data_IF_827011465884
#
_entry.id   IF_827011465884
#
_cell.length_a   1.000
_cell.length_b   1.000
_cell.length_c   1.000
_cell.angle_alpha   90.00
_cell.angle_beta   90.00
_cell.angle_gamma   90.00
#
_symmetry.space_group_name_H-M   'P 1'
#
loop_
_entity.id
_entity.type
_entity.pdbx_description
1 polymer ?
#
# COMPACT_ATOMS: atom_id res chain seq x y z
N UNK A 1 -46.50 4.11 -35.94
CA UNK A 1 -45.68 3.84 -35.93
C UNK A 1 -44.44 3.88 -34.76
N UNK A 2 -44.18 3.40 -34.13
CA UNK A 2 -43.45 4.14 -32.74
C UNK A 2 -42.43 2.81 -32.55
N UNK A 3 -40.87 3.55 -32.98
CA UNK A 3 -39.35 2.89 -33.48
C UNK A 3 -39.06 2.37 -31.80
N UNK A 4 -39.00 1.00 -31.83
CA UNK A 4 -38.66 0.42 -30.95
C UNK A 4 -36.92 0.86 -30.98
N UNK A 5 -35.94 1.50 -30.13
CA UNK A 5 -34.55 1.75 -30.14
C UNK A 5 -34.09 0.54 -29.15
N UNK A 6 -33.73 -0.36 -29.78
CA UNK A 6 -33.02 -1.69 -29.23
C UNK A 6 -31.40 -1.00 -28.88
N UNK A 7 -31.53 -0.95 -27.58
CA UNK A 7 -30.25 -0.85 -27.21
C UNK A 7 -29.32 -2.20 -27.10
N UNK A 8 -28.23 -2.65 -28.06
CA UNK A 8 -27.69 -3.39 -27.92
C UNK A 8 -26.49 -3.33 -27.12
N UNK A 9 -26.86 -4.14 -25.60
CA UNK A 9 -25.17 -3.74 -24.45
C UNK A 9 -24.64 -4.89 -25.03
N UNK A 10 -23.29 -4.78 -25.65
CA UNK A 10 -22.11 -5.78 -25.93
C UNK A 10 -21.85 -5.46 -24.79
N UNK A 11 -22.02 -6.37 -24.50
CA UNK A 11 -20.88 -7.23 -23.03
C UNK A 11 -19.91 -7.55 -23.17
N UNK A 12 -18.85 -6.85 -23.59
CA UNK A 12 -17.32 -7.23 -23.28
C UNK A 12 -16.60 -8.19 -22.40
N UNK A 13 -16.93 -9.36 -22.97
CA UNK A 13 -16.43 -10.10 -21.81
C UNK A 13 -14.70 -9.40 -22.23
N UNK A 14 -14.15 -9.02 -21.11
CA UNK A 14 -12.97 -8.82 -20.89
C UNK A 14 -12.16 -10.35 -20.62
N UNK A 15 -11.88 -10.98 -21.86
CA UNK A 15 -10.60 -12.07 -21.36
C UNK A 15 -9.63 -11.45 -20.78
N UNK A 16 -9.88 -12.26 -19.74
CA UNK A 16 -8.42 -11.97 -18.58
C UNK A 16 -7.47 -12.69 -19.23
N UNK A 17 -6.61 -11.74 -19.75
CA UNK A 17 -5.60 -12.53 -19.89
C UNK A 17 -4.34 -12.87 -19.44
N UNK A 18 -4.17 -14.12 -18.65
CA UNK A 18 -3.58 -14.89 -17.65
C UNK A 18 -2.13 -13.87 -17.65
N UNK A 19 -1.36 -13.43 -16.77
CA UNK A 19 -0.89 -12.68 -15.97
C UNK A 19 0.62 -13.37 -15.80
N UNK A 20 0.74 -13.80 -17.16
CA UNK A 20 2.44 -14.16 -17.24
C UNK A 20 3.36 -14.01 -16.58
N UNK A 21 3.85 -12.89 -16.18
CA UNK A 21 4.62 -12.29 -15.48
C UNK A 21 4.92 -11.92 -13.77
N UNK A 22 3.62 -13.00 -13.17
CA UNK A 22 4.53 -13.08 -11.65
C UNK A 22 5.13 -15.08 -11.39
N UNK A 23 6.09 -15.06 -11.55
CA UNK A 23 6.92 -16.32 -11.60
C UNK A 23 7.56 -16.25 -10.40
N UNK A 24 7.64 -15.44 -9.67
CA UNK A 24 8.55 -14.99 -8.24
C UNK A 24 7.86 -13.48 -7.55
N UNK A 25 7.26 -13.60 -6.39
CA UNK A 25 6.59 -12.11 -6.09
C UNK A 25 7.92 -11.39 -5.44
N UNK A 26 6.60 -9.76 -5.74
CA UNK A 26 8.09 -8.62 -5.73
C UNK A 26 8.34 -8.69 -3.89
N UNK A 27 7.75 -9.32 -3.32
CA UNK A 27 8.28 -8.48 -1.67
C UNK A 27 9.61 -10.02 -1.51
N UNK A 28 10.63 -9.88 -0.78
CA UNK A 28 11.64 -9.98 -0.47
C UNK A 28 12.33 -10.09 0.79
N UNK A 29 12.32 -11.24 1.57
CA UNK A 29 12.41 -10.38 3.58
C UNK A 29 13.95 -11.45 3.50
N UNK A 30 14.63 -10.28 3.81
CA UNK A 30 15.91 -10.81 4.05
C UNK A 30 16.28 -11.11 5.35
N UNK A 31 15.49 -10.87 6.27
CA UNK A 31 15.52 -10.78 7.94
C UNK A 31 16.06 -9.90 8.66
N UNK A 32 16.45 -8.93 7.96
CA UNK A 32 16.94 -7.95 8.25
C UNK A 32 15.95 -7.14 9.28
N UNK A 33 15.93 -6.49 10.37
CA UNK A 33 14.99 -5.79 11.12
C UNK A 33 15.64 -4.36 10.24
N UNK A 34 14.72 -3.52 9.89
CA UNK A 34 14.94 -2.01 9.69
C UNK A 34 14.46 -1.42 10.55
N UNK A 35 14.43 -0.50 11.44
CA UNK A 35 14.14 -0.07 12.47
C UNK A 35 14.87 1.54 13.15
N UNK A 36 14.60 2.43 12.81
CA UNK A 36 14.84 3.20 14.11
C UNK A 36 13.62 4.45 14.55
N UNK A 37 13.85 4.04 15.95
CA UNK A 37 12.56 4.23 16.68
C UNK A 37 13.42 5.49 17.77
N UNK A 38 12.82 6.48 18.43
CA UNK A 38 13.44 7.53 19.34
C UNK A 38 12.42 7.51 20.16
N UNK A 39 11.14 6.82 19.96
CA UNK A 39 9.72 6.59 21.29
C UNK A 39 9.70 5.51 21.48
N UNK A 40 8.75 5.66 21.84
CA UNK A 40 7.49 4.08 22.59
C UNK A 40 6.35 4.53 21.23
N UNK A 41 5.84 4.04 21.00
CA UNK A 41 4.71 4.43 20.23
C UNK A 41 3.19 4.16 21.24
N UNK A 42 2.25 4.98 21.19
CA UNK A 42 1.41 5.39 22.19
C UNK A 42 0.60 4.09 22.48
N UNK A 43 0.19 3.03 21.54
CA UNK A 43 -0.39 1.55 22.24
C UNK A 43 0.87 0.66 22.90
N UNK A 44 2.02 1.11 22.45
CA UNK A 44 2.75 0.13 23.66
C UNK A 44 2.90 0.37 24.68
N UNK A 45 2.29 1.82 25.23
CA UNK A 45 2.41 2.00 26.83
C UNK A 45 0.74 0.96 27.34
N UNK A 46 1.39 0.74 28.60
CA UNK A 46 0.22 -0.35 29.54
C UNK A 46 -1.18 0.21 29.30
N UNK A 47 -1.41 1.77 29.57
CA UNK A 47 -2.53 2.45 29.67
C UNK A 47 -3.26 2.92 28.16
N UNK A 48 -2.64 2.43 27.46
CA UNK A 48 -3.58 2.31 25.92
C UNK A 48 -4.78 1.70 25.94
N UNK A 49 -5.81 2.23 25.86
CA UNK A 49 -6.92 1.46 25.65
C UNK A 49 -7.44 1.30 24.13
N UNK A 50 -7.38 0.22 23.51
CA UNK A 50 -7.60 0.10 22.09
C UNK A 50 -9.33 0.25 21.84
N UNK A 51 -10.12 -0.08 22.81
CA UNK A 51 -11.37 0.22 22.86
C UNK A 51 -12.14 1.36 22.27
N UNK A 52 -10.86 2.15 22.66
CA UNK A 52 -11.32 3.94 21.90
C UNK A 52 -10.93 4.09 20.93
N UNK A 53 -10.81 3.37 20.28
CA UNK A 53 -10.62 3.29 18.62
C UNK A 53 -12.31 3.51 18.14
N UNK A 54 -12.13 3.57 16.86
CA UNK A 54 -13.29 3.68 16.17
C UNK A 54 -13.82 2.45 15.88
N UNK A 55 -15.14 2.09 15.41
CA UNK A 55 -15.78 0.93 15.07
C UNK A 55 -15.06 1.17 13.63
N UNK A 56 -14.79 2.03 12.80
CA UNK A 56 -14.46 2.32 11.17
C UNK A 56 -13.48 3.01 11.15
N UNK A 57 -12.60 3.05 10.12
CA UNK A 57 -11.64 4.30 10.13
C UNK A 57 -11.24 4.08 8.63
N UNK A 58 -11.45 5.39 7.88
CA UNK A 58 -11.00 6.00 6.38
C UNK A 58 -10.12 6.65 6.25
N UNK A 59 -8.61 6.42 5.98
CA UNK A 59 -8.01 7.68 5.59
C UNK A 59 -8.07 8.69 3.81
N UNK A 60 -9.24 7.63 2.99
CA UNK A 60 -9.72 8.09 2.49
C UNK A 60 -10.37 8.93 2.33
N UNK A 61 -11.64 9.31 3.68
CA UNK A 61 -12.48 9.97 3.81
C UNK A 61 -12.44 10.30 5.65
N UNK A 62 -11.85 10.97 5.78
CA UNK A 62 -11.83 11.46 7.29
C UNK A 62 -12.07 13.21 7.53
N UNK A 63 -13.55 13.42 7.78
CA UNK A 63 -14.42 14.44 8.16
C UNK A 63 -14.39 15.00 6.02
N UNK A 64 -14.68 14.24 5.49
CA UNK A 64 -14.90 15.03 3.98
C UNK A 64 -13.77 14.98 3.32
N UNK A 65 -12.71 14.76 3.89
CA UNK A 65 -11.04 15.19 3.18
C UNK A 65 -10.38 13.97 3.03
N UNK A 66 -9.84 13.62 1.72
CA UNK A 66 -9.55 12.61 1.24
C UNK A 66 -7.82 12.69 1.25
N UNK A 67 -6.95 11.83 1.91
CA UNK A 67 -5.42 11.98 2.45
C UNK A 67 -5.07 10.88 1.43
N UNK A 68 -5.37 9.92 0.84
CA UNK A 68 -4.76 8.77 0.02
C UNK A 68 -4.41 9.68 -1.44
N UNK A 69 -2.67 9.78 -1.50
CA UNK A 69 -2.52 10.18 -3.10
C UNK A 69 -2.84 9.11 -4.49
N UNK A 70 -2.45 9.72 -5.66
CA UNK A 70 -3.52 8.80 -6.42
C UNK A 70 -2.78 7.31 -6.54
N UNK A 71 -3.84 6.85 -7.42
CA UNK A 71 -3.63 5.22 -7.86
C UNK A 71 -2.57 5.20 -8.67
N UNK A 72 -1.62 4.06 -8.23
CA UNK A 72 -0.49 3.84 -9.11
C UNK A 72 -0.49 2.37 -9.75
N UNK A 73 0.36 2.29 -10.58
CA UNK A 73 0.71 0.82 -11.34
C UNK A 73 1.89 0.17 -12.00
N UNK A 74 2.15 -0.41 -11.18
CA UNK A 74 3.69 -1.23 -11.04
C UNK A 74 4.23 -2.13 -12.43
N UNK A 75 2.91 -2.38 -12.86
CA UNK A 75 2.71 -3.32 -14.05
C UNK A 75 3.13 -2.62 -15.42
N UNK A 76 2.77 -1.10 -15.50
CA UNK A 76 2.86 -0.35 -17.02
C UNK A 76 3.87 -0.01 -16.72
N UNK A 77 4.56 0.42 -17.85
CA UNK A 77 4.49 0.39 -19.22
C UNK A 77 5.01 -1.54 -19.85
N UNK A 78 5.63 -2.00 -18.27
CA UNK A 78 6.03 -2.75 -18.73
C UNK A 78 5.95 -4.10 -17.20
N UNK A 79 5.82 -5.02 -17.14
CA UNK A 79 6.52 -5.96 -15.61
C UNK A 79 7.42 -5.42 -14.70
N UNK A 80 7.18 -4.82 -13.32
CA UNK A 80 8.65 -4.55 -12.95
C UNK A 80 7.83 -4.87 -11.07
N UNK A 81 8.20 -5.97 -10.53
CA UNK A 81 8.15 -5.82 -9.08
C UNK A 81 8.55 -5.14 -8.36
N UNK A 82 7.91 -4.32 -8.22
CA UNK A 82 8.20 -3.05 -7.57
C UNK A 82 7.35 -2.88 -6.41
N UNK A 83 6.18 -3.59 -6.27
CA UNK A 83 5.42 -3.34 -4.88
C UNK A 83 6.00 -2.94 -3.30
N UNK A 84 7.12 -3.39 -2.66
CA UNK A 84 8.29 -2.91 -2.01
C UNK A 84 8.25 -1.52 -1.80
N UNK A 85 8.21 -1.01 -3.20
CA UNK A 85 8.66 0.78 -3.29
C UNK A 85 7.19 1.21 -3.34
N UNK A 86 6.27 0.71 -4.42
CA UNK A 86 4.93 1.09 -4.40
C UNK A 86 4.60 1.10 -3.46
N UNK A 87 4.47 0.39 -1.76
CA UNK A 87 3.86 0.24 -0.78
C UNK A 87 4.30 1.07 0.06
N UNK A 88 5.68 1.09 0.00
CA UNK A 88 6.31 1.98 1.26
C UNK A 88 5.92 3.75 0.87
N UNK A 89 6.35 3.69 -0.64
CA UNK A 89 6.16 4.99 -0.60
C UNK A 89 4.76 5.79 -0.94
N UNK A 90 3.76 5.26 -1.33
CA UNK A 90 2.07 5.45 -1.21
C UNK A 90 2.24 5.80 0.46
N UNK A 91 2.54 4.83 1.41
CA UNK A 91 1.69 5.18 2.68
C UNK A 91 2.98 6.42 3.41
N UNK A 92 3.98 6.45 2.77
CA UNK A 92 4.80 7.64 3.25
C UNK A 92 4.23 9.45 2.77
N UNK A 93 3.75 8.82 1.51
CA UNK A 93 2.91 10.20 0.81
C UNK A 93 1.44 10.34 1.28
N UNK A 94 1.00 9.40 1.93
CA UNK A 94 -0.47 9.89 2.31
C UNK A 94 -0.18 10.15 4.08
N UNK A 95 1.02 9.67 4.50
CA UNK A 95 0.95 10.32 6.08
C UNK A 95 1.58 12.34 5.79
N UNK A 96 1.97 11.82 4.99
CA UNK A 96 2.72 13.37 4.45
C UNK A 96 1.91 14.16 4.31
N UNK A 97 0.77 13.75 3.57
CA UNK A 97 -0.30 14.16 3.25
C UNK A 97 -1.30 14.97 4.63
N UNK A 98 -1.45 13.89 5.47
CA UNK A 98 -1.59 14.04 7.18
C UNK A 98 -1.48 15.45 7.46
N UNK A 99 -0.20 14.47 7.54
CA UNK A 99 0.91 15.72 8.31
C UNK A 99 0.47 16.98 7.93
N UNK A 100 0.31 17.84 6.50
CA UNK A 100 0.22 19.37 5.90
C UNK A 100 -1.44 19.14 5.76
N UNK A 101 -2.10 18.80 6.32
CA UNK A 101 -3.75 19.05 6.78
C UNK A 101 -4.18 19.10 4.97
N UNK A 102 -3.78 18.00 3.84
CA UNK A 102 -4.08 17.79 2.71
C UNK A 102 -4.08 19.13 1.98
N UNK A 103 -2.73 19.63 2.38
CA UNK A 103 -2.29 21.14 1.57
C UNK A 103 -1.65 20.59 0.44
N UNK A 104 -2.24 21.84 -0.90
CA UNK A 104 -1.81 21.87 -1.72
C UNK A 104 -0.43 22.18 -2.42
N UNK A 105 0.81 21.47 -2.40
CA UNK A 105 0.51 20.06 -3.66
C UNK A 105 -0.08 18.88 -3.05
N UNK A 106 -0.71 18.02 -3.27
CA UNK A 106 -0.47 16.17 -2.84
C UNK A 106 1.02 16.02 -3.05
N UNK A 107 1.69 14.97 -1.34
CA UNK A 107 2.53 14.45 -1.90
C UNK A 107 2.85 13.31 -2.99
N UNK A 108 3.45 12.92 -3.54
CA UNK A 108 3.89 11.77 -4.37
C UNK A 108 5.39 11.41 -4.98
N UNK A 109 5.45 10.68 -4.08
CA UNK A 109 6.89 10.32 -3.96
C UNK A 109 7.57 9.69 -5.07
N UNK A 110 8.61 9.56 -5.94
CA UNK A 110 9.69 8.48 -7.00
C UNK A 110 9.86 7.31 -6.23
N UNK A 111 8.70 6.73 -7.09
CA UNK A 111 9.10 4.91 -6.82
C UNK A 111 10.52 4.72 -7.78
N UNK A 112 10.90 5.33 -8.94
CA UNK A 112 11.73 5.37 -9.66
C UNK A 112 12.95 5.17 -8.80
N UNK A 113 13.44 6.69 -8.00
CA UNK A 113 14.28 6.96 -7.03
C UNK A 113 14.40 6.10 -6.37
N UNK A 114 13.38 4.98 -4.96
CA UNK A 114 13.47 4.34 -4.27
C UNK A 114 13.94 2.83 -5.12
N UNK A 115 13.80 2.86 -6.24
CA UNK A 115 14.02 1.30 -7.25
C UNK A 115 15.98 1.62 -7.19
N UNK A 116 16.02 2.81 -8.11
CA UNK A 116 17.27 2.57 -8.27
C UNK A 116 18.59 3.32 -7.17
N UNK A 117 18.37 3.53 -6.39
CA UNK A 117 18.78 4.41 -5.29
C UNK A 117 19.14 3.56 -3.73
N UNK A 118 17.91 3.21 -3.68
CA UNK A 118 17.87 2.51 -2.04
C UNK A 118 18.54 1.00 -1.68
N UNK A 119 18.97 0.55 -2.67
CA UNK A 119 19.30 -0.59 -2.44
C UNK A 119 18.74 -1.59 -1.63
N UNK A 120 17.63 -1.53 -1.72
CA UNK A 120 16.42 -2.28 -0.69
C UNK A 120 16.12 -3.63 -2.01
N UNK A 121 15.82 -3.31 -3.45
CA UNK A 121 15.36 -4.38 -4.30
C UNK A 121 15.79 -3.78 -5.94
N UNK A 122 14.99 -4.64 -6.89
CA UNK A 122 15.03 -4.47 -8.12
C UNK A 122 13.55 -4.94 -8.40
N UNK A 123 13.24 -4.48 -9.69
CA UNK A 123 11.76 -4.75 -10.47
C UNK A 123 12.13 -6.37 -11.00
N UNK A 124 13.16 -7.00 -11.06
CA UNK A 124 13.48 -8.38 -11.58
C UNK A 124 13.82 -9.37 -10.29
N UNK A 125 13.90 -8.88 -8.93
CA UNK A 125 14.65 -10.10 -8.16
C UNK A 125 13.45 -8.93 -6.46
N UNK A 126 13.10 -8.28 -7.08
CA UNK A 126 12.10 -7.92 -5.60
C UNK A 126 12.65 -7.17 -4.66
N UNK A 127 12.08 -6.90 -4.01
CA UNK A 127 13.06 -5.69 -2.64
C UNK A 127 12.26 -5.81 -1.36
N UNK A 128 13.05 -5.13 -0.49
CA UNK A 128 11.92 -4.89 0.84
C UNK A 128 11.60 -3.11 1.10
N UNK A 129 10.37 -2.55 2.24
CA UNK A 129 10.44 -1.70 1.82
C UNK A 129 11.45 -0.56 2.27
N UNK A 130 11.29 0.88 1.76
CA UNK A 130 11.95 1.47 1.14
C UNK A 130 12.89 2.28 2.46
N UNK A 131 14.66 2.21 2.05
CA UNK A 131 14.80 2.75 3.00
C UNK A 131 15.83 3.91 2.20
N UNK A 132 17.06 4.63 3.16
CA UNK A 132 17.91 5.90 2.45
C UNK A 132 18.81 5.07 1.47
N UNK A 133 19.37 5.74 0.78
CA UNK A 133 20.46 4.84 -0.05
C UNK A 133 21.56 6.14 -0.76
N UNK A 134 22.20 5.87 -1.51
CA UNK A 134 23.67 6.50 -2.29
C UNK A 134 22.76 6.24 -3.73
N UNK A 135 22.98 7.29 -4.11
CA UNK A 135 22.20 7.67 -5.54
C UNK A 135 23.41 8.46 -6.36
N UNK A 136 23.07 8.51 -8.02
CA UNK A 136 23.51 9.34 -8.82
C UNK A 136 22.52 10.26 -9.05
N UNK A 137 22.93 12.01 -8.98
CA UNK A 137 21.97 12.94 -8.96
C UNK A 137 21.01 12.53 -9.57
N UNK A 138 21.30 12.20 -11.09
CA UNK A 138 20.82 12.09 -12.15
C UNK A 138 19.22 10.74 -11.58
N UNK A 139 19.56 10.04 -11.39
CA UNK A 139 18.58 9.26 -10.76
C UNK A 139 17.77 9.78 -9.66
N UNK A 140 18.67 10.49 -8.48
CA UNK A 140 17.31 11.59 -7.90
C UNK A 140 16.67 12.23 -8.05
N UNK A 141 17.21 13.17 -9.20
CA UNK A 141 15.91 14.16 -9.65
C UNK A 141 16.65 14.52 -11.47
N UNK A 142 16.43 13.57 -12.23
CA UNK A 142 17.27 13.61 -13.67
C UNK A 142 15.84 14.51 -14.49
N UNK A 143 16.14 15.44 -15.44
CA UNK A 143 15.02 15.91 -16.52
C UNK A 143 15.93 15.64 -17.59
N UNK A 144 14.88 15.84 -18.83
CA UNK A 144 15.35 15.76 -20.22
C UNK A 144 14.85 16.95 -20.97
N UNK A 145 15.27 17.73 -21.56
CA UNK A 145 14.70 18.87 -22.46
C UNK A 145 15.09 18.36 -23.80
N UNK A 146 14.45 18.74 -25.04
CA UNK A 146 14.95 18.09 -26.31
C UNK A 146 16.38 17.70 -26.70
N UNK A 147 17.25 16.48 -26.45
CA UNK A 147 18.61 15.99 -26.87
C UNK A 147 19.30 16.26 -25.56
N UNK A 148 18.81 16.61 -24.39
CA UNK A 148 20.34 16.76 -22.96
C UNK A 148 19.23 16.61 -22.20
N UNK A 149 19.97 15.28 -21.57
CA UNK A 149 19.37 15.00 -19.93
C UNK A 149 20.39 15.56 -19.11
N UNK A 150 19.73 15.97 -17.94
CA UNK A 150 20.43 16.83 -16.59
C UNK A 150 20.23 16.28 -15.37
N UNK A 151 20.85 16.74 -13.88
CA UNK A 151 20.37 16.40 -13.27
C UNK A 151 19.69 17.93 -12.22
N UNK A 152 18.83 17.80 -11.48
CA UNK A 152 17.99 19.02 -11.27
C UNK A 152 18.86 19.29 -9.55
N UNK A 153 19.62 20.25 -9.18
CA UNK A 153 20.09 20.15 -8.03
C UNK A 153 19.25 20.86 -6.75
N UNK A 154 18.36 21.61 -7.21
CA UNK A 154 17.72 21.86 -6.30
C UNK A 154 15.99 21.42 -6.12
N UNK A 155 15.54 20.82 -5.14
CA UNK A 155 14.32 19.94 -5.12
C UNK A 155 13.94 19.62 -4.28
N UNK A 156 12.28 19.09 -3.59
CA UNK A 156 11.76 18.97 -2.11
C UNK A 156 12.63 17.73 -2.31
N UNK A 157 12.95 17.05 -1.16
CA UNK A 157 13.28 15.87 -0.22
C UNK A 157 13.07 15.83 0.65
N UNK A 158 11.77 14.80 0.86
CA UNK A 158 11.09 14.40 1.97
C UNK A 158 12.16 13.23 2.74
N UNK A 159 12.30 13.41 4.07
CA UNK A 159 12.75 12.79 5.12
C UNK A 159 11.79 11.90 6.01
N UNK A 160 12.09 10.74 6.23
CA UNK A 160 11.59 10.27 7.75
C UNK A 160 12.42 10.39 8.66
N UNK A 161 11.92 10.69 10.15
CA UNK A 161 12.03 11.17 11.44
C UNK A 161 12.70 9.41 12.26
N UNK A 162 11.28 8.63 11.93
CA UNK A 162 11.72 7.31 12.87
C UNK A 162 10.95 6.45 11.76
N UNK A 163 11.08 4.99 11.78
CA UNK A 163 10.26 4.04 11.01
C UNK A 163 10.25 2.86 12.05
N UNK A 164 9.79 1.79 11.78
CA UNK A 164 9.20 0.15 12.80
C UNK A 164 8.51 -0.06 12.28
N UNK A 165 8.56 -1.39 13.16
CA UNK A 165 7.69 -2.63 12.46
C UNK A 165 6.68 -2.84 13.45
N UNK A 166 5.46 -2.75 12.95
CA UNK A 166 3.75 -2.98 13.43
C UNK A 166 3.16 -4.30 12.89
N UNK A 167 2.46 -4.81 13.88
CA UNK A 167 1.94 -6.48 13.63
C UNK A 167 0.80 -6.73 15.05
N UNK A 168 -0.08 -7.29 14.06
CA UNK A 168 -1.22 -7.66 14.87
C UNK A 168 -2.61 -6.86 15.19
N UNK A 169 -3.93 -6.97 15.00
CA UNK A 169 -5.11 -6.19 14.89
C UNK A 169 -4.90 -5.21 15.87
N UNK A 170 -4.94 -4.86 16.54
CA UNK A 170 -4.60 -4.09 17.73
C UNK A 170 -4.25 -2.65 17.29
N UNK A 171 -2.65 -3.62 17.46
CA UNK A 171 -1.40 -2.51 17.04
C UNK A 171 -1.59 -1.71 15.80
N UNK A 172 -2.31 -2.69 14.41
CA UNK A 172 -2.23 -2.24 13.20
C UNK A 172 -3.15 -1.23 13.10
N UNK A 173 -4.30 -1.16 14.04
CA UNK A 173 -5.30 -0.08 13.95
C UNK A 173 -4.83 0.95 14.47
N UNK A 174 -4.32 0.84 15.97
CA UNK A 174 -3.88 2.22 17.04
C UNK A 174 -2.45 2.79 15.85
N UNK A 175 -1.97 2.28 15.16
CA UNK A 175 -1.24 3.09 14.16
C UNK A 175 -1.50 4.20 13.12
N UNK A 176 -2.42 2.64 12.25
CA UNK A 176 -3.30 3.42 11.44
C UNK A 176 -4.12 5.00 11.91
N UNK A 177 -5.14 4.68 12.84
CA UNK A 177 -5.59 5.82 13.53
C UNK A 177 -4.49 7.06 13.91
N UNK A 178 -3.78 7.13 14.64
CA UNK A 178 -2.66 8.17 15.00
C UNK A 178 -2.20 8.70 14.22
N UNK A 179 -1.54 7.53 13.20
CA UNK A 179 -0.52 8.24 12.51
C UNK A 179 -0.49 8.06 11.11
N UNK A 180 -1.41 7.34 10.43
CA UNK A 180 -1.85 7.41 9.30
C UNK A 180 -1.54 5.59 8.47
N UNK A 181 -1.48 5.40 7.32
CA UNK A 181 -1.64 4.28 6.62
C UNK A 181 0.01 3.86 6.92
N UNK A 182 -0.08 2.48 6.67
CA UNK A 182 1.01 1.63 6.88
C UNK A 182 1.49 0.96 5.66
N UNK A 183 2.27 0.35 5.59
CA UNK A 183 2.98 -0.69 4.34
C UNK A 183 3.01 -1.97 4.95
N UNK A 184 2.00 -3.02 4.64
CA UNK A 184 2.41 -4.46 5.07
C UNK A 184 2.16 -5.61 3.76
N UNK A 185 3.25 -6.84 4.26
CA UNK A 185 3.26 -7.65 3.50
C UNK A 185 1.59 -8.89 3.49
N UNK A 186 1.55 -8.71 2.78
CA UNK A 186 0.41 -9.95 2.02
C UNK A 186 0.86 -11.35 1.07
N UNK A 187 0.35 -12.36 1.17
CA UNK A 187 0.41 -13.52 0.49
C UNK A 187 -0.43 -13.57 -0.83
N UNK A 188 0.58 -13.19 -1.76
CA UNK A 188 -0.66 -12.42 -3.09
C UNK A 188 -0.64 -14.12 -4.09
N UNK A 189 -2.09 -14.67 -3.42
CA UNK A 189 -2.45 -15.91 -4.35
C UNK A 189 -2.81 -15.57 -5.88
N UNK A 190 -2.59 -16.93 -6.49
CA UNK A 190 -3.36 -16.69 -7.64
C UNK A 190 -5.08 -16.12 -7.82
N UNK A 191 -5.99 -16.28 -6.52
CA UNK A 191 -7.11 -16.41 -6.62
C UNK A 191 -7.41 -14.67 -5.59
N UNK A 192 -6.32 -14.40 -5.31
CA UNK A 192 -6.17 -12.65 -4.72
C UNK A 192 -6.00 -11.93 -6.20
N UNK A 193 -5.00 -12.75 -7.27
CA UNK A 193 -4.71 -11.93 -8.27
C UNK A 193 -6.04 -11.61 -9.03
N UNK A 194 -7.08 -12.53 -8.85
CA UNK A 194 -8.31 -12.30 -9.71
C UNK A 194 -9.35 -11.37 -9.17
N UNK A 195 -8.91 -11.17 -7.55
CA UNK A 195 -9.92 -10.18 -6.83
C UNK A 195 -10.36 -9.21 -8.09
N UNK A 196 -12.06 -8.92 -7.76
CA UNK A 196 -12.87 -7.90 -8.15
C UNK A 196 -13.76 -7.42 -7.76
N UNK A 197 -14.00 -7.43 -6.09
CA UNK A 197 -14.91 -6.40 -5.17
C UNK A 197 -15.11 -7.93 -3.74
N UNK A 198 -15.72 -6.86 -2.91
CA UNK A 198 -16.01 -7.63 -1.89
C UNK A 198 -15.06 -8.19 -0.50
N UNK A 199 -15.61 -8.24 0.62
CA UNK A 199 -14.66 -8.58 1.35
C UNK A 199 -14.25 -10.43 1.30
N UNK A 200 -12.92 -9.83 1.27
CA UNK A 200 -11.69 -11.19 0.55
C UNK A 200 -11.49 -12.13 1.97
N UNK A 201 -11.25 -13.33 1.79
CA UNK A 201 -11.23 -14.52 2.69
C UNK A 201 -10.49 -15.59 1.84
N UNK A 202 -9.28 -15.90 2.19
CA UNK A 202 -8.77 -17.16 1.60
C UNK A 202 -7.99 -17.66 2.76
N UNK A 203 -8.04 -18.72 2.88
CA UNK A 203 -6.66 -19.78 3.72
C UNK A 203 -5.79 -20.42 2.57
N UNK A 204 -4.71 -19.73 3.35
CA UNK A 204 -3.41 -20.24 1.90
C UNK A 204 -2.10 -20.58 2.83
N UNK A 205 -0.74 -21.58 2.30
CA UNK A 205 0.15 -21.79 2.85
C UNK A 205 0.92 -20.97 2.57
N UNK A 206 0.92 -20.00 1.59
CA UNK A 206 1.63 -19.14 0.52
C UNK A 206 2.74 -18.26 1.19
N UNK A 207 3.64 -17.86 1.35
CA UNK A 207 4.89 -17.19 1.88
C UNK A 207 4.07 -15.55 1.54
N UNK A 208 4.51 -14.66 2.40
CA UNK A 208 4.31 -13.30 1.89
C UNK A 208 5.24 -12.92 1.02
N UNK A 209 4.66 -12.53 -0.19
CA UNK A 209 5.16 -12.15 -1.34
C UNK A 209 5.13 -10.95 -2.18
N UNK A 210 4.16 -10.25 -1.59
CA UNK A 210 3.65 -8.84 -1.77
C UNK A 210 3.58 -7.97 -0.97
N UNK A 211 3.74 -6.68 -1.19
CA UNK A 211 3.28 -5.45 -0.29
C UNK A 211 2.26 -4.83 -0.68
N UNK A 212 1.33 -3.67 0.37
CA UNK A 212 0.31 -3.29 0.01
C UNK A 212 0.47 -2.29 1.16
N UNK A 213 -0.37 -1.40 1.10
CA UNK A 213 -0.77 0.04 2.06
C UNK A 213 -2.09 -0.16 2.57
N UNK A 214 -1.95 -0.40 4.14
CA UNK A 214 -3.48 -0.15 4.77
C UNK A 214 -3.74 1.32 5.29
N UNK A 215 -5.12 1.47 4.91
CA UNK A 215 -5.53 2.74 5.00
C UNK A 215 -6.86 2.83 6.55
N UNK A 216 -7.04 1.76 6.86
CA UNK A 216 -8.49 1.83 7.61
C UNK A 216 -8.78 0.23 7.77
N UNK A 217 -10.16 0.62 8.23
CA UNK A 217 -11.06 -0.70 8.38
C UNK A 217 -12.07 -0.59 8.79
N UNK A 218 -13.59 -1.28 8.45
CA UNK A 218 -14.68 -1.09 8.70
C UNK A 218 -15.39 -2.35 8.68
N UNK A 219 -16.69 -2.43 8.55
CA UNK A 219 -17.43 -3.55 9.15
C UNK A 219 -18.77 -3.37 8.72
N UNK A 220 -19.12 -4.48 7.77
CA UNK A 220 -20.15 -4.97 6.60
C UNK A 220 -21.62 -4.88 7.75
N UNK A 221 -22.58 -5.28 6.93
CA UNK A 221 -24.02 -5.18 7.86
C UNK A 221 -24.41 -6.46 8.41
N UNK A 222 -23.10 -7.58 7.70
CA UNK A 222 -23.09 -8.65 9.17
C UNK A 222 -22.03 -9.19 10.13
N UNK A 223 -21.53 -7.94 10.67
CA UNK A 223 -20.85 -7.52 11.92
C UNK A 223 -19.03 -7.92 11.60
N UNK A 224 -18.71 -8.71 9.99
CA UNK A 224 -17.89 -8.94 9.53
C UNK A 224 -16.87 -7.30 9.65
N UNK A 225 -15.57 -7.40 10.45
CA UNK A 225 -14.64 -6.62 10.21
C UNK A 225 -13.38 -6.94 8.82
N UNK A 226 -13.39 -5.89 8.51
CA UNK A 226 -12.45 -5.90 7.49
C UNK A 226 -10.95 -5.13 7.50
N UNK A 227 -10.47 -5.17 6.80
CA UNK A 227 -9.01 -4.40 6.26
C UNK A 227 -9.53 -3.46 5.22
N UNK A 228 -9.05 -2.44 5.06
CA UNK A 228 -9.14 -1.11 3.54
C UNK A 228 -7.97 -1.47 3.10
N UNK A 229 -7.39 -2.30 1.97
CA UNK A 229 -6.13 -2.37 1.17
C UNK A 229 -5.85 -1.45 0.37
N UNK A 230 -4.74 -0.77 0.14
CA UNK A 230 -4.80 -0.26 -1.06
C UNK A 230 -3.15 -0.95 -1.92
N UNK A 231 -3.69 -1.65 -3.23
CA UNK A 231 -2.87 -2.20 -4.40
C UNK A 231 -2.00 -1.44 -5.07
N UNK A 232 -1.14 -1.75 -5.72
CA UNK A 232 -0.06 -0.67 -6.63
C UNK A 232 -0.06 -1.40 -8.27
N UNK A 233 -1.54 -2.38 -8.37
CA UNK A 233 -1.86 -3.35 -9.68
C UNK A 233 -2.76 -2.10 -10.76
N UNK A 234 -3.45 -0.75 -10.51
CA UNK A 234 -3.91 0.38 -10.98
C UNK A 234 -5.18 -0.11 -11.02
N UNK A 235 -5.97 0.93 -11.27
CA UNK A 235 -7.48 1.09 -10.69
C UNK A 235 -8.24 -0.07 -11.77
N UNK A 236 -7.85 -0.68 -13.07
CA UNK A 236 -8.81 -1.87 -13.36
C UNK A 236 -9.33 -2.73 -12.17
N UNK A 237 -7.33 -2.91 -11.22
CA UNK A 237 -7.97 -4.32 -10.54
C UNK A 237 -8.40 -3.90 -8.86
N UNK A 238 -9.16 -5.34 -8.72
CA UNK A 238 -10.48 -4.76 -7.46
C UNK A 238 -11.50 -4.26 -7.63
N UNK A 239 -11.82 -3.41 -6.21
CA UNK A 239 -12.78 -2.18 -5.84
C UNK A 239 -11.34 -0.97 -6.60
N UNK A 240 -11.36 -0.38 -7.70
CA UNK A 240 -10.49 0.89 -8.11
C UNK A 240 -9.59 0.52 -7.58
N UNK A 241 -8.59 0.03 -7.85
CA UNK A 241 -7.25 -0.63 -7.14
C UNK A 241 -7.15 -0.85 -5.60
N UNK A 242 -8.12 -0.82 -5.51
CA UNK A 242 -8.00 -1.03 -3.36
C UNK A 242 -8.82 -2.55 -2.94
N UNK A 243 -8.95 -3.08 -2.41
CA UNK A 243 -9.18 -3.95 -1.50
C UNK A 243 -9.86 -4.09 -0.13
N UNK A 244 -10.77 -5.09 -0.08
CA UNK A 244 -11.50 -5.14 1.36
C UNK A 244 -11.36 -6.94 1.84
N UNK A 245 -10.39 -7.00 2.88
CA UNK A 245 -9.87 -8.35 3.58
C UNK A 245 -10.17 -8.50 5.06
N UNK A 246 -11.00 -9.88 5.23
CA UNK A 246 -11.10 -9.79 6.70
C UNK A 246 -10.06 -9.61 8.13
N UNK A 247 -10.07 -9.06 8.51
CA UNK A 247 -9.37 -9.21 9.98
C UNK A 247 -9.08 -10.16 10.77
N UNK A 248 -8.03 -10.16 11.96
CA UNK A 248 -8.07 -11.72 12.51
C UNK A 248 -9.25 -11.99 13.58
N UNK A 249 -10.31 -11.38 13.82
CA UNK A 249 -11.04 -11.25 14.85
C UNK A 249 -12.35 -12.24 13.88
N UNK A 250 -12.00 -12.37 12.33
CA UNK A 250 -13.46 -13.35 11.61
C UNK A 250 -13.13 -14.82 12.02
N UNK A 251 -14.02 -15.21 13.00
CA UNK A 251 -14.06 -16.21 13.17
C UNK A 251 -13.52 -16.88 14.48
N UNK A 252 -12.86 -15.88 15.18
CA UNK A 252 -11.90 -16.10 16.55
C UNK A 252 -10.51 -16.86 16.00
N UNK A 253 -9.89 -16.63 14.62
CA UNK A 253 -9.27 -17.43 13.88
C UNK A 253 -8.52 -16.71 12.44
N UNK A 254 -8.85 -15.31 12.47
CA UNK A 254 -9.42 -14.77 11.36
C UNK A 254 -7.70 -14.44 10.33
N UNK A 255 -6.73 -14.50 11.38
CA UNK A 255 -5.24 -14.89 10.43
C UNK A 255 -5.18 -15.60 9.47
N UNK A 256 -5.74 -16.63 9.39
CA UNK A 256 -5.67 -18.02 8.59
C UNK A 256 -6.61 -17.55 7.38
N UNK A 257 -7.09 -16.52 7.23
CA UNK A 257 -8.10 -16.27 6.15
C UNK A 257 -7.39 -14.75 5.38
N UNK A 258 -6.91 -14.24 6.17
CA UNK A 258 -6.34 -13.14 5.34
C UNK A 258 -4.87 -12.85 4.85
N UNK A 259 -4.74 -13.75 4.39
CA UNK A 259 -3.42 -13.84 3.48
C UNK A 259 -2.21 -13.18 4.13
N UNK A 260 -2.25 -13.37 5.62
CA UNK A 260 -1.22 -13.06 6.60
C UNK A 260 -0.96 -11.46 6.42
N UNK A 261 -1.91 -10.91 6.15
CA UNK A 261 -1.54 -9.19 5.91
C UNK A 261 -1.21 -8.38 7.52
N UNK A 262 -1.36 -9.47 8.29
CA UNK A 262 -1.70 -8.34 9.75
C UNK A 262 0.31 -9.19 10.45
N UNK A 263 1.07 -9.41 9.87
CA UNK A 263 2.18 -10.42 10.02
C UNK A 263 3.36 -9.58 9.92
N UNK A 264 3.99 -8.51 9.04
CA UNK A 264 4.63 -7.93 8.59
C UNK A 264 4.74 -6.59 8.16
N UNK A 265 3.98 -5.41 8.54
CA UNK A 265 4.00 -4.38 8.11
C UNK A 265 4.77 -3.38 8.78
N UNK A 266 5.24 -1.97 8.49
CA UNK A 266 6.22 -1.13 8.43
C UNK A 266 5.48 0.13 8.68
N UNK A 267 6.06 1.35 9.57
CA UNK A 267 5.39 2.62 9.53
C UNK A 267 6.46 3.78 9.32
N UNK A 268 6.51 4.88 9.26
CA UNK A 268 7.40 5.76 9.18
C UNK A 268 6.51 7.01 8.91
N UNK A 269 7.53 7.85 9.66
CA UNK A 269 6.82 9.59 10.44
C UNK A 269 7.54 10.32 9.55
N UNK A 270 7.02 10.95 8.65
CA UNK A 270 7.63 12.34 8.10
C UNK A 270 8.01 13.23 8.75
N UNK A 271 9.32 13.93 8.16
CA UNK A 271 9.45 15.17 8.12
C UNK A 271 9.13 16.43 7.48
N UNK A 272 8.06 16.97 7.57
CA UNK A 272 6.95 18.08 6.99
C UNK A 272 7.18 19.64 7.60
#
# INVERSE_FOLDING_TARGET
MHLLLLVLSVFLFASAANNRYNLRGCYKKTGVKYQHRLHRRIYEHENYANEKLPLEWDWRNVNGVNYASPDRNQHIPQYCGSCWAFGSTSALADRINIHRKNSWPQAYLSVQEVIDCSGAGTCVTGGEPARDGKCDPYNRCGSCWPGDCFSIKNYTLYRVKEYGVVHGLENMKAEIYHHGPIACGIAATKAFENYNGGIYKEVTNDDIDHIISVHGWGVDENGIEYWIGRNSWGTPWGEQGWFRIVTSAYKNGGSKYNLKIEEDCVWADPIV
#
